data_IF_334935733635
#
_entry.id   IF_334935733635
#
_cell.length_a   1.000
_cell.length_b   1.000
_cell.length_c   1.000
_cell.angle_alpha   90.00
_cell.angle_beta   90.00
_cell.angle_gamma   90.00
#
_symmetry.space_group_name_H-M   'P 1'
#
loop_
_entity.id
_entity.type
_entity.pdbx_description
1 polymer ?
#
# COMPACT_ATOMS: atom_id res chain seq x y z
N UNK A 1 8.63 14.52 5.92
CA UNK A 1 8.05 12.64 6.48
C UNK A 1 6.74 12.99 5.86
N UNK A 2 5.89 13.97 5.59
CA UNK A 2 4.35 14.19 4.95
C UNK A 2 4.34 13.20 3.12
N UNK A 3 5.25 13.64 2.24
CA UNK A 3 5.23 13.55 1.22
C UNK A 3 5.56 12.28 1.01
N UNK A 4 6.33 11.03 1.76
CA UNK A 4 6.75 9.69 1.62
C UNK A 4 5.56 9.00 1.81
N UNK A 5 4.61 9.23 3.09
CA UNK A 5 3.63 8.68 3.63
C UNK A 5 2.66 8.81 2.36
N UNK A 6 2.23 9.70 1.55
CA UNK A 6 1.10 9.77 0.32
C UNK A 6 1.50 9.05 -1.07
N UNK A 7 3.03 9.15 -1.01
CA UNK A 7 3.30 8.00 -2.69
C UNK A 7 3.14 6.83 -2.07
N UNK A 8 3.62 6.32 -1.03
CA UNK A 8 3.87 4.60 -0.30
C UNK A 8 2.13 4.40 -0.41
N UNK A 9 1.30 4.45 -0.45
CA UNK A 9 -0.18 3.50 -1.22
C UNK A 9 -0.25 3.80 -2.85
N UNK A 10 0.49 4.89 -3.55
CA UNK A 10 0.31 5.04 -5.07
C UNK A 10 1.30 3.96 -5.42
N UNK A 11 2.52 3.92 -5.05
CA UNK A 11 3.77 2.86 -5.20
C UNK A 11 3.42 1.29 -5.01
N UNK A 12 2.63 1.06 -3.70
CA UNK A 12 1.89 -0.37 -3.80
C UNK A 12 0.76 -0.57 -4.67
N UNK A 13 0.04 0.55 -5.32
CA UNK A 13 -0.78 -0.36 -6.28
C UNK A 13 -0.04 -0.25 -7.28
N UNK A 14 0.77 0.15 -8.00
CA UNK A 14 1.32 -0.18 -9.17
C UNK A 14 2.20 -1.49 -9.04
N UNK A 15 2.94 -1.74 -7.81
CA UNK A 15 3.40 -2.88 -7.34
C UNK A 15 2.59 -4.36 -7.64
N UNK A 16 1.41 -4.11 -7.32
CA UNK A 16 0.15 -4.92 -7.49
C UNK A 16 -0.06 -4.87 -8.65
N UNK A 17 0.16 -4.37 -9.46
CA UNK A 17 -0.65 -4.14 -10.65
C UNK A 17 0.24 -5.30 -11.73
N UNK A 18 1.54 -4.59 -11.03
CA UNK A 18 2.68 -5.35 -12.36
C UNK A 18 2.93 -6.85 -11.54
N UNK A 19 2.57 -7.42 -10.68
CA UNK A 19 2.47 -8.65 -10.26
C UNK A 19 1.80 -9.40 -10.18
N UNK A 20 0.26 -8.92 -10.86
CA UNK A 20 -0.93 -9.84 -11.55
C UNK A 20 -0.39 -9.50 -12.89
N UNK A 21 0.58 -8.48 -13.64
CA UNK A 21 0.93 -8.57 -14.87
C UNK A 21 1.70 -9.82 -15.04
N UNK A 22 2.84 -10.17 -14.15
CA UNK A 22 3.71 -11.44 -14.67
C UNK A 22 2.87 -12.31 -14.06
N UNK A 23 1.75 -12.41 -13.58
CA UNK A 23 1.23 -14.04 -12.93
C UNK A 23 0.25 -14.22 -14.35
N UNK A 24 0.07 -13.16 -14.80
CA UNK A 24 -0.96 -13.50 -16.27
C UNK A 24 -0.05 -13.93 -17.38
N UNK A 25 1.26 -13.03 -17.80
CA UNK A 25 2.14 -13.89 -18.60
C UNK A 25 2.60 -15.44 -18.27
N UNK A 26 3.22 -15.38 -17.03
CA UNK A 26 3.72 -16.77 -16.95
C UNK A 26 2.52 -17.76 -16.92
N UNK A 27 1.06 -17.34 -16.49
CA UNK A 27 0.19 -18.58 -17.16
C UNK A 27 -0.07 -18.40 -18.57
N UNK A 28 0.24 -17.40 -19.51
CA UNK A 28 0.27 -17.39 -21.04
C UNK A 28 1.65 -18.18 -21.89
N UNK A 29 2.55 -17.87 -20.97
CA UNK A 29 3.64 -18.30 -21.47
C UNK A 29 4.27 -19.08 -20.00
N UNK A 30 4.45 -20.42 -19.75
CA UNK A 30 5.06 -21.44 -18.68
C UNK A 30 6.93 -21.39 -18.72
N UNK A 31 6.66 -21.66 -20.38
CA UNK A 31 8.50 -21.39 -21.06
C UNK A 31 9.32 -20.50 -20.52
N UNK A 32 8.70 -19.15 -19.74
CA UNK A 32 9.84 -18.03 -19.09
C UNK A 32 9.61 -18.21 -17.86
N UNK A 33 8.79 -18.98 -17.59
CA UNK A 33 9.08 -19.60 -15.77
C UNK A 33 9.69 -18.26 -14.22
N UNK A 34 8.74 -17.50 -14.81
CA UNK A 34 8.70 -15.95 -13.65
C UNK A 34 8.82 -15.95 -12.15
N UNK A 35 7.77 -16.66 -12.53
CA UNK A 35 7.26 -17.26 -10.95
C UNK A 35 8.13 -18.02 -10.01
N UNK A 36 8.07 -19.42 -10.33
CA UNK A 36 8.96 -20.26 -9.91
C UNK A 36 10.78 -19.96 -9.88
N UNK A 37 10.78 -18.63 -10.33
CA UNK A 37 12.64 -18.23 -10.26
C UNK A 37 12.46 -17.66 -8.71
N UNK A 38 14.29 -17.52 -8.08
CA UNK A 38 14.33 -16.64 -7.20
C UNK A 38 13.91 -15.35 -7.32
N UNK A 39 13.24 -14.84 -8.56
CA UNK A 39 13.26 -13.55 -8.42
C UNK A 39 11.83 -13.75 -8.04
N UNK A 40 11.35 -14.01 -8.74
CA UNK A 40 9.66 -13.97 -7.90
C UNK A 40 9.24 -14.20 -6.42
N UNK A 41 10.16 -15.14 -6.24
CA UNK A 41 10.04 -15.02 -4.42
C UNK A 41 10.46 -13.87 -3.77
N UNK A 42 11.59 -13.08 -4.70
CA UNK A 42 12.39 -11.54 -3.62
C UNK A 42 11.22 -10.69 -4.10
N UNK A 43 10.61 -10.62 -5.22
CA UNK A 43 9.10 -9.81 -5.53
C UNK A 43 7.88 -9.57 -4.76
N UNK A 44 7.93 -11.08 -4.30
CA UNK A 44 6.41 -11.38 -3.42
C UNK A 44 7.18 -11.23 -1.83
N UNK A 45 8.55 -11.09 -1.23
CA UNK A 45 8.59 -10.96 -0.05
C UNK A 45 8.49 -9.00 -0.17
N UNK A 46 9.22 -8.43 -1.31
CA UNK A 46 9.01 -6.69 -1.29
C UNK A 46 7.54 -6.37 -1.15
N UNK A 47 6.95 -7.22 -2.34
CA UNK A 47 5.75 -6.50 -2.23
C UNK A 47 4.50 -6.75 -0.77
N UNK A 48 4.86 -7.93 0.25
CA UNK A 48 4.48 -8.66 1.25
C UNK A 48 4.96 -7.10 2.38
N UNK A 49 6.34 -6.68 2.14
CA UNK A 49 7.25 -5.04 3.10
C UNK A 49 6.26 -4.62 2.57
N UNK A 50 6.30 -3.64 1.50
CA UNK A 50 4.95 -2.80 0.91
C UNK A 50 3.64 -2.70 0.97
N UNK A 51 2.76 -3.72 1.14
CA UNK A 51 1.49 -3.67 1.82
C UNK A 51 1.65 -3.82 2.99
N UNK A 52 2.72 -3.94 4.03
CA UNK A 52 2.31 -4.03 5.49
C UNK A 52 2.73 -2.98 5.93
N UNK A 53 3.84 -2.26 5.20
CA UNK A 53 4.32 -0.47 5.34
C UNK A 53 3.03 0.10 5.13
N UNK A 54 2.08 0.10 4.00
CA UNK A 54 1.17 0.84 3.44
C UNK A 54 0.06 0.52 4.37
N UNK A 55 -0.40 -0.14 4.54
CA UNK A 55 -1.49 -0.88 6.14
C UNK A 55 -1.16 0.09 7.40
N UNK A 56 0.30 0.00 7.65
CA UNK A 56 0.20 0.82 9.15
C UNK A 56 0.02 2.22 8.59
N UNK A 57 0.77 3.10 7.54
CA UNK A 57 0.10 4.19 7.18
C UNK A 57 -1.18 4.52 7.12
N UNK A 58 -1.72 3.78 6.48
CA UNK A 58 -3.23 4.00 6.48
C UNK A 58 -4.21 3.83 7.71
N UNK A 59 -3.54 3.07 9.00
CA UNK A 59 -4.10 3.07 10.13
C UNK A 59 -3.59 4.62 10.73
N UNK A 60 -2.31 4.96 10.67
CA UNK A 60 -2.03 6.17 11.17
C UNK A 60 -2.67 7.01 10.44
N UNK A 61 -2.87 7.30 8.96
CA UNK A 61 -3.61 8.38 8.50
C UNK A 61 -5.08 8.61 8.65
N UNK A 62 -5.87 7.31 9.32
CA UNK A 62 -7.48 7.27 9.92
C UNK A 62 -7.12 7.66 11.32
N UNK A 63 -5.95 7.07 11.99
CA UNK A 63 -6.26 7.64 13.48
C UNK A 63 -5.47 8.99 13.80
N UNK A 64 -5.07 9.67 12.47
CA UNK A 64 -5.00 11.28 12.71
C UNK A 64 -5.90 12.39 11.84
N UNK A 65 -6.67 11.74 11.06
CA UNK A 65 -7.74 12.52 10.69
C UNK A 65 -9.27 12.39 11.52
N UNK A 66 -8.91 11.30 12.38
CA UNK A 66 -10.16 11.03 13.64
C UNK A 66 -10.04 12.22 15.01
N UNK A 67 -8.65 12.16 15.15
CA UNK A 67 -8.13 13.44 16.50
C UNK A 67 -8.59 14.64 15.82
N UNK A 68 -8.62 14.94 14.43
CA UNK A 68 -8.73 16.05 14.10
C UNK A 68 -9.91 16.80 13.92
N UNK A 69 -10.61 16.03 13.42
CA UNK A 69 -12.76 15.72 13.73
C UNK A 69 -12.99 16.20 14.46
N UNK A 70 -12.33 15.09 15.87
CA UNK A 70 -13.00 15.46 17.52
C UNK A 70 -12.68 16.71 17.73
N UNK A 71 -10.98 17.44 17.69
CA UNK A 71 -10.93 18.67 17.77
C UNK A 71 -11.85 19.72 17.40
N UNK A 72 -12.20 19.83 15.92
CA UNK A 72 -13.13 20.35 15.43
C UNK A 72 -14.58 20.74 15.89
N UNK A 73 -14.72 19.40 16.11
CA UNK A 73 -16.55 19.18 17.04
C UNK A 73 -16.40 20.11 18.00
N UNK A 74 -15.32 19.55 19.01
CA UNK A 74 -15.20 20.27 20.75
C UNK A 74 -14.77 22.02 20.47
N UNK A 75 -14.24 22.19 19.48
CA UNK A 75 -14.70 24.00 18.92
C UNK A 75 -15.38 24.65 18.39
N UNK A 76 -16.10 23.09 18.02
CA UNK A 76 -18.00 24.14 17.33
C UNK A 76 -18.86 24.29 18.25
N UNK A 77 -18.97 23.07 19.52
CA UNK A 77 -19.81 22.99 19.87
C UNK A 77 -19.57 24.21 21.66
N UNK A 78 -18.11 23.96 22.14
CA UNK A 78 -17.73 25.24 22.92
C UNK A 78 -17.99 26.58 22.57
N UNK A 79 -18.33 27.14 21.26
CA UNK A 79 -18.87 28.58 20.74
C UNK A 79 -20.14 28.54 20.78
N UNK A 80 -21.18 27.38 20.90
CA UNK A 80 -22.53 28.15 21.11
C UNK A 80 -22.77 28.44 22.76
#
# INVERSE_FOLDING_TARGET
MKRLARILPHATIVMVGMFIFFWVLDILNPTMNFINRKASNKLMIIMLVLSMVTAIMDIYHERKCDRLKKLSEDSADNGR
#
